data_IF_409431924183
#
_entry.id   IF_409431924183
#
_cell.length_a   1.000
_cell.length_b   1.000
_cell.length_c   1.000
_cell.angle_alpha   90.00
_cell.angle_beta   90.00
_cell.angle_gamma   90.00
#
_symmetry.space_group_name_H-M   'P 1'
#
loop_
_entity.id
_entity.type
_entity.pdbx_description
1 polymer ?
#
# COMPACT_ATOMS: atom_id res chain seq x y z
N UNK A 1 16.24 1.67 -33.35
CA UNK A 1 15.45 2.89 -33.17
C UNK A 1 16.51 3.75 -32.21
N UNK A 2 15.93 4.96 -32.73
CA UNK A 2 16.90 6.08 -31.76
C UNK A 2 16.24 6.60 -30.42
N UNK A 3 17.34 6.76 -29.06
CA UNK A 3 16.51 7.12 -28.00
C UNK A 3 16.38 8.77 -28.52
N UNK A 4 14.93 9.23 -27.90
CA UNK A 4 14.69 10.61 -28.17
C UNK A 4 15.46 11.69 -27.01
N UNK A 5 17.15 12.39 -27.39
CA UNK A 5 17.67 12.96 -26.80
C UNK A 5 17.00 13.81 -26.44
N UNK A 6 16.24 14.20 -24.96
CA UNK A 6 15.97 15.20 -24.74
C UNK A 6 17.03 16.63 -24.02
N UNK A 7 17.34 16.91 -25.08
CA UNK A 7 18.26 17.79 -25.19
C UNK A 7 18.03 19.12 -24.53
N UNK A 8 17.24 19.95 -23.91
CA UNK A 8 16.89 20.82 -22.68
C UNK A 8 17.34 21.14 -21.75
N UNK A 9 18.22 21.95 -21.54
CA UNK A 9 18.70 22.05 -20.19
C UNK A 9 17.72 22.68 -18.72
N UNK A 10 16.59 21.91 -18.37
CA UNK A 10 15.75 21.79 -17.72
C UNK A 10 16.37 21.66 -16.07
N UNK A 11 16.57 22.99 -15.52
CA UNK A 11 17.33 23.51 -14.47
C UNK A 11 16.33 22.41 -13.39
N UNK A 12 16.71 21.39 -12.80
CA UNK A 12 16.04 20.12 -12.64
C UNK A 12 15.86 20.74 -10.87
N UNK A 13 14.16 20.81 -10.82
CA UNK A 13 13.59 21.61 -9.40
C UNK A 13 13.38 20.03 -8.21
N UNK A 14 12.65 20.49 -7.68
CA UNK A 14 12.57 19.39 -6.67
C UNK A 14 10.98 18.82 -6.45
N UNK A 15 11.52 17.40 -6.37
CA UNK A 15 9.93 16.56 -5.80
C UNK A 15 9.12 16.78 -4.48
N UNK A 16 8.32 17.07 -4.13
CA UNK A 16 7.74 16.64 -2.76
C UNK A 16 6.59 15.72 -2.73
N UNK A 17 6.71 14.41 -1.69
CA UNK A 17 6.03 13.71 -1.42
C UNK A 17 5.25 13.94 0.00
N UNK A 18 4.39 14.48 -0.43
CA UNK A 18 4.26 14.97 1.95
C UNK A 18 3.22 13.56 2.51
N UNK A 19 3.62 12.79 3.67
CA UNK A 19 2.61 11.99 4.22
C UNK A 19 3.18 12.30 5.62
N UNK A 20 2.39 12.30 6.60
CA UNK A 20 2.00 12.78 7.92
C UNK A 20 2.59 11.21 8.90
N UNK A 21 3.52 11.01 8.39
CA UNK A 21 3.82 9.82 9.67
C UNK A 21 5.24 10.64 9.74
N UNK A 22 6.19 9.50 11.08
CA UNK A 22 7.68 9.69 10.86
C UNK A 22 8.82 9.40 9.84
N UNK A 23 8.08 8.36 9.27
CA UNK A 23 8.97 7.66 7.98
C UNK A 23 9.55 6.90 8.51
N UNK A 24 9.55 5.48 9.79
CA UNK A 24 9.98 5.08 10.12
C UNK A 24 10.21 3.74 9.29
N UNK A 25 8.99 3.63 8.68
CA UNK A 25 8.80 2.10 7.28
C UNK A 25 8.29 2.78 6.15
N UNK A 26 8.93 3.74 5.63
CA UNK A 26 8.27 4.30 4.09
C UNK A 26 8.57 3.89 2.99
N UNK A 27 8.71 2.34 2.95
CA UNK A 27 8.82 1.43 1.63
C UNK A 27 8.07 1.79 0.43
N UNK A 28 6.79 1.79 0.52
CA UNK A 28 6.24 1.77 -0.74
C UNK A 28 6.35 3.88 -1.46
N UNK A 29 6.71 4.99 -0.09
CA UNK A 29 6.79 5.85 -0.71
C UNK A 29 8.23 6.36 -1.06
N UNK A 30 9.05 5.49 -0.79
CA UNK A 30 10.30 5.05 -0.99
C UNK A 30 10.32 4.43 -2.72
N UNK A 31 10.10 3.51 -2.95
CA UNK A 31 9.45 3.16 -4.73
C UNK A 31 8.80 4.73 -5.20
N UNK A 32 7.50 4.92 -4.88
CA UNK A 32 7.71 5.71 -5.55
C UNK A 32 8.42 7.33 -5.90
N UNK A 33 9.26 7.55 -4.72
CA UNK A 33 10.15 8.49 -4.69
C UNK A 33 11.81 7.81 -5.69
N UNK A 34 12.12 6.76 -5.88
CA UNK A 34 13.05 6.24 -6.88
C UNK A 34 12.85 6.34 -8.00
N UNK A 35 11.38 5.60 -8.40
CA UNK A 35 10.62 5.75 -9.67
C UNK A 35 10.76 6.95 -10.14
N UNK A 36 10.41 8.16 -9.20
CA UNK A 36 9.91 9.52 -9.88
C UNK A 36 11.40 10.30 -9.99
N UNK A 37 12.37 9.85 -9.42
CA UNK A 37 13.58 10.64 -8.93
C UNK A 37 14.17 11.18 -10.35
N UNK A 38 14.47 10.54 -11.84
CA UNK A 38 14.92 11.06 -12.48
C UNK A 38 14.54 12.21 -13.26
N UNK A 39 13.66 12.84 -12.94
CA UNK A 39 12.43 13.88 -13.79
C UNK A 39 13.35 15.03 -12.68
N UNK A 40 13.93 14.96 -12.05
CA UNK A 40 14.05 16.08 -10.55
C UNK A 40 15.23 15.92 -9.86
N UNK A 41 15.66 17.38 -9.51
CA UNK A 41 17.32 17.56 -9.02
C UNK A 41 17.62 16.60 -7.55
N UNK A 42 15.95 16.59 -7.23
CA UNK A 42 15.94 16.08 -5.77
C UNK A 42 14.96 15.34 -5.65
N UNK A 43 14.16 14.62 -4.71
CA UNK A 43 13.31 14.01 -4.04
C UNK A 43 12.89 14.01 -2.84
N UNK A 44 12.14 14.41 -2.14
CA UNK A 44 11.66 14.54 -0.63
C UNK A 44 10.54 14.20 -0.45
N UNK A 45 10.50 13.23 0.63
CA UNK A 45 9.52 12.31 1.31
C UNK A 45 9.70 13.08 2.80
N UNK A 46 8.52 14.04 2.21
CA UNK A 46 8.53 15.09 3.80
C UNK A 46 7.15 14.50 5.24
N UNK A 47 8.02 13.88 6.29
CA UNK A 47 7.29 13.39 7.25
C UNK A 47 7.41 14.62 8.71
N UNK A 48 6.96 13.91 9.33
CA UNK A 48 6.76 14.72 10.87
C UNK A 48 8.10 13.92 11.53
N UNK A 49 9.09 14.84 11.78
CA UNK A 49 9.94 14.80 13.24
C UNK A 49 9.27 14.25 14.32
N UNK A 50 9.17 13.43 14.88
CA UNK A 50 8.80 13.30 16.61
C UNK A 50 10.00 12.79 17.19
N UNK A 51 11.41 12.81 17.33
CA UNK A 51 12.57 12.66 17.90
C UNK A 51 12.10 11.09 17.55
N UNK A 52 13.66 10.73 17.89
CA UNK A 52 14.37 9.21 17.27
C UNK A 52 15.28 8.96 16.33
N UNK A 53 14.63 9.61 15.07
CA UNK A 53 14.95 9.28 14.03
C UNK A 53 15.99 10.74 13.30
N UNK A 54 16.69 10.49 12.19
CA UNK A 54 17.61 11.80 11.43
C UNK A 54 16.33 12.27 11.35
N UNK A 55 16.68 13.89 10.71
CA UNK A 55 15.73 15.01 10.27
C UNK A 55 15.66 14.65 8.82
N UNK A 56 17.10 14.41 8.10
CA UNK A 56 17.44 14.07 6.92
C UNK A 56 18.20 12.65 6.71
N UNK A 57 17.91 12.39 5.80
CA UNK A 57 17.94 10.72 5.46
C UNK A 57 18.25 10.30 4.01
N UNK A 58 19.73 10.12 3.52
CA UNK A 58 19.64 9.66 2.27
C UNK A 58 19.35 8.38 1.84
N UNK A 59 18.46 8.37 1.07
CA UNK A 59 18.08 6.62 0.73
C UNK A 59 17.88 6.21 -0.30
N UNK A 60 18.85 6.91 -1.19
CA UNK A 60 19.40 7.12 -2.65
C UNK A 60 20.04 8.41 -3.25
N UNK A 61 20.73 8.59 -4.22
CA UNK A 61 21.87 9.78 -4.45
C UNK A 61 21.28 10.93 -4.36
N UNK A 62 19.78 11.09 -4.82
CA UNK A 62 18.66 11.88 -5.07
C UNK A 62 16.95 12.01 -4.21
N UNK A 63 17.33 11.17 -3.54
CA UNK A 63 15.92 10.43 -2.45
C UNK A 63 16.77 10.85 -1.42
N UNK A 64 15.85 11.56 -0.68
CA UNK A 64 15.69 11.91 0.99
C UNK A 64 14.28 11.96 1.84
N UNK A 65 14.66 11.18 2.94
CA UNK A 65 13.57 11.17 3.74
C UNK A 65 13.82 12.57 4.64
N UNK A 66 12.79 13.43 4.64
CA UNK A 66 13.03 14.76 5.35
C UNK A 66 11.75 14.92 6.28
N UNK A 67 12.40 14.99 7.70
CA UNK A 67 11.55 15.29 9.17
C UNK A 67 11.25 16.65 9.38
N UNK A 68 10.35 16.62 9.47
CA UNK A 68 9.97 18.37 10.04
C UNK A 68 9.60 18.38 11.46
N UNK A 69 9.82 18.97 12.05
CA UNK A 69 9.04 18.84 13.25
C UNK A 69 7.99 19.22 13.47
N UNK A 70 6.72 18.28 14.52
CA UNK A 70 5.66 18.54 14.46
C UNK A 70 5.17 17.09 15.54
N UNK A 71 3.77 17.67 15.94
CA UNK A 71 3.73 16.08 16.62
C UNK A 71 2.33 14.82 16.11
N UNK A 72 2.55 13.89 16.44
CA UNK A 72 2.17 12.71 15.82
C UNK A 72 0.58 13.08 15.74
N UNK A 73 -0.29 12.66 14.80
CA UNK A 73 -1.69 12.73 14.51
C UNK A 73 -2.50 12.24 15.80
N UNK A 74 -2.19 11.46 16.26
CA UNK A 74 -2.92 10.31 17.13
C UNK A 74 -3.27 11.18 18.67
N UNK A 75 -3.29 12.24 18.90
CA UNK A 75 -4.17 13.40 19.76
C UNK A 75 -5.26 13.77 19.35
N UNK A 76 -6.29 13.40 20.38
CA UNK A 76 -7.87 13.92 20.19
C UNK A 76 -8.09 15.48 20.14
N UNK A 77 -8.51 16.15 19.06
CA UNK A 77 -8.87 17.52 18.98
C UNK A 77 -7.75 17.91 19.11
N UNK A 78 -6.48 18.02 19.02
CA UNK A 78 -5.15 18.43 18.79
C UNK A 78 -4.58 18.30 17.66
N UNK A 79 -5.08 17.15 17.24
CA UNK A 79 -4.27 16.23 15.92
C UNK A 79 -4.46 17.36 14.36
N UNK A 80 -5.77 18.45 14.49
CA UNK A 80 -6.08 19.01 13.32
C UNK A 80 -4.67 20.49 13.43
N UNK A 81 -4.70 20.90 14.51
CA UNK A 81 -4.13 22.08 15.03
C UNK A 81 -2.16 21.80 14.60
N UNK A 82 -1.85 20.55 15.35
CA UNK A 82 -0.89 20.43 15.21
C UNK A 82 -0.35 19.74 13.41
N UNK A 83 -1.32 18.99 12.64
CA UNK A 83 -0.91 19.20 11.21
C UNK A 83 -0.84 20.48 10.64
N UNK A 84 -2.23 21.22 11.20
CA UNK A 84 -1.65 22.36 10.54
C UNK A 84 -0.36 23.36 10.83
N UNK A 85 0.26 23.22 11.76
CA UNK A 85 1.34 23.95 12.50
C UNK A 85 2.62 22.91 11.52
N UNK A 86 2.55 22.43 11.88
CA UNK A 86 3.64 20.88 10.73
C UNK A 86 3.47 21.94 9.30
N UNK A 87 2.23 21.31 8.73
CA UNK A 87 1.77 22.25 7.13
C UNK A 87 2.12 23.42 7.00
N UNK A 88 2.34 24.51 8.16
CA UNK A 88 2.86 26.06 8.08
C UNK A 88 4.59 25.97 7.89
N UNK A 89 5.34 24.54 8.79
CA UNK A 89 6.55 24.72 8.44
C UNK A 89 7.33 24.33 6.90
N UNK A 90 6.30 23.18 6.52
CA UNK A 90 6.33 22.35 5.47
C UNK A 90 6.23 23.64 4.45
N UNK A 91 5.49 24.23 4.65
CA UNK A 91 4.59 25.37 3.50
C UNK A 91 6.15 26.52 3.60
N UNK A 92 6.39 26.83 4.67
CA UNK A 92 7.58 28.27 5.13
C UNK A 92 8.95 27.37 4.44
N UNK A 93 9.30 26.30 4.44
CA UNK A 93 10.75 25.46 4.22
C UNK A 93 10.61 25.51 2.52
N UNK A 94 9.60 25.16 1.86
CA UNK A 94 9.61 25.45 0.40
C UNK A 94 8.79 25.97 -0.50
N UNK A 95 8.00 27.01 -0.04
CA UNK A 95 7.09 27.64 -0.85
C UNK A 95 8.13 29.09 -1.49
N UNK A 96 9.93 28.84 -0.89
CA UNK A 96 10.66 29.84 -1.50
C UNK A 96 11.48 29.16 -2.53
N UNK A 97 11.40 27.38 -2.59
CA UNK A 97 12.68 27.07 -3.28
C UNK A 97 11.72 26.41 -4.38
N UNK A 98 12.71 25.83 -5.61
CA UNK A 98 12.13 25.25 -6.79
C UNK A 98 11.60 23.92 -6.77
N UNK A 99 10.36 24.05 -6.84
CA UNK A 99 9.47 22.98 -6.47
C UNK A 99 8.78 22.92 -7.90
N UNK A 100 9.25 21.22 -8.76
CA UNK A 100 8.31 21.13 -9.77
C UNK A 100 7.61 20.03 -9.42
N UNK A 101 7.36 19.38 -8.54
CA UNK A 101 5.97 19.19 -8.10
C UNK A 101 5.84 18.46 -6.67
N UNK A 102 4.59 18.78 -6.21
CA UNK A 102 3.91 18.23 -4.89
C UNK A 102 3.13 17.48 -4.97
N UNK A 103 2.74 16.20 -4.17
CA UNK A 103 2.34 15.07 -3.96
C UNK A 103 1.89 14.62 -2.48
N UNK A 104 0.67 14.80 -2.54
CA UNK A 104 -0.02 14.54 -1.21
C UNK A 104 -0.07 13.49 -1.53
N UNK A 105 0.28 12.55 0.23
CA UNK A 105 0.04 11.14 0.28
C UNK A 105 -0.55 10.42 1.09
N UNK A 106 -1.74 11.69 1.24
CA UNK A 106 -3.22 11.32 2.38
C UNK A 106 -3.73 12.16 1.90
N UNK A 107 -5.32 12.39 1.94
CA UNK A 107 -6.12 13.30 1.70
C UNK A 107 -6.50 14.52 2.73
N UNK A 108 -5.73 14.47 3.75
CA UNK A 108 -5.83 15.75 4.36
C UNK A 108 -4.74 16.51 4.37
N UNK A 109 -3.93 16.18 3.66
CA UNK A 109 -2.53 16.80 2.58
C UNK A 109 -3.19 17.66 1.08
N UNK A 110 -4.13 17.28 1.06
CA UNK A 110 -4.04 17.94 -0.04
C UNK A 110 -4.38 19.54 -0.33
N UNK A 111 -4.89 20.25 0.58
CA UNK A 111 -5.02 21.76 0.81
C UNK A 111 -3.53 22.05 0.71
N UNK A 112 -2.35 21.36 1.68
CA UNK A 112 -1.34 22.06 1.64
C UNK A 112 -0.67 21.79 0.79
N UNK A 113 -0.55 20.67 0.04
CA UNK A 113 0.20 20.41 -1.52
C UNK A 113 -0.27 21.45 -2.63
N UNK A 114 -1.76 21.11 -2.66
CA UNK A 114 -2.06 22.25 -3.75
C UNK A 114 -1.65 24.03 -3.51
N UNK A 115 -1.55 24.39 -2.30
CA UNK A 115 -1.35 25.67 -1.73
C UNK A 115 0.06 25.74 -2.04
N UNK A 116 1.20 24.20 -1.66
CA UNK A 116 2.71 24.76 -2.16
C UNK A 116 2.48 24.71 -3.53
N UNK A 117 1.91 23.86 -4.33
CA UNK A 117 2.10 23.92 -5.79
C UNK A 117 1.85 24.79 -6.41
N UNK A 118 0.46 25.50 -6.21
CA UNK A 118 0.10 26.98 -6.85
C UNK A 118 1.24 28.01 -6.42
N UNK A 119 1.94 28.07 -5.19
CA UNK A 119 3.53 29.15 -5.17
C UNK A 119 4.20 28.94 -5.69
N UNK A 120 4.31 28.01 -6.12
CA UNK A 120 5.47 26.94 -6.53
C UNK A 120 5.62 27.33 -8.32
N UNK A 121 3.89 27.16 -8.87
CA UNK A 121 4.05 26.72 -10.18
C UNK A 121 4.26 25.07 -10.32
N UNK A 122 4.16 24.30 -9.94
CA UNK A 122 4.71 23.08 -9.49
C UNK A 122 3.53 22.41 -9.72
N UNK A 123 3.54 20.70 -10.44
CA UNK A 123 2.86 20.10 -10.47
C UNK A 123 2.05 19.37 -9.25
N UNK A 124 0.80 19.67 -9.42
CA UNK A 124 0.09 18.98 -8.12
C UNK A 124 -0.61 17.56 -7.90
N UNK A 125 0.43 16.88 -7.42
CA UNK A 125 -0.17 14.89 -7.38
C UNK A 125 -1.16 14.74 -6.56
N UNK A 126 -2.12 13.84 -6.52
CA UNK A 126 -2.82 13.06 -5.33
C UNK A 126 -2.47 11.80 -5.40
N UNK A 127 -1.81 11.05 -4.47
CA UNK A 127 -1.54 9.22 -4.18
C UNK A 127 -2.72 9.25 -3.39
N UNK A 128 -3.51 8.18 -3.87
CA UNK A 128 -4.61 7.88 -2.95
C UNK A 128 -4.28 6.42 -2.45
N UNK A 129 -3.39 6.09 -1.33
CA UNK A 129 -3.14 4.86 -0.84
C UNK A 129 -4.26 3.60 -0.25
N UNK A 130 -5.45 4.25 -0.34
CA UNK A 130 -6.74 3.46 -0.29
C UNK A 130 -7.99 4.49 -0.22
N UNK A 131 -9.48 4.01 -0.03
CA UNK A 131 -10.45 4.84 0.13
C UNK A 131 -10.89 5.53 1.34
N UNK A 132 -10.06 6.62 0.75
CA UNK A 132 -9.68 7.26 2.76
C UNK A 132 -11.01 7.71 3.33
N UNK A 133 -12.11 8.52 2.54
CA UNK A 133 -13.37 8.56 2.30
C UNK A 133 -14.31 7.31 2.97
N UNK A 134 -13.74 5.89 3.00
CA UNK A 134 -14.85 4.92 3.37
C UNK A 134 -14.05 3.86 4.01
N UNK A 135 -13.17 4.17 5.02
CA UNK A 135 -12.29 3.60 5.91
C UNK A 135 -13.41 3.76 7.07
N UNK A 136 -13.14 2.44 7.50
CA UNK A 136 -13.38 2.32 9.15
C UNK A 136 -13.78 3.82 10.26
N UNK A 137 -12.93 4.08 9.95
CA UNK A 137 -12.71 5.50 10.93
C UNK A 137 -12.87 6.26 10.67
N UNK A 138 -13.57 6.44 8.83
CA UNK A 138 -14.31 7.41 8.53
C UNK A 138 -16.25 7.45 8.32
N UNK A 139 -16.59 7.76 9.30
CA UNK A 139 -17.75 8.22 10.01
C UNK A 139 -18.29 9.97 10.13
N UNK A 140 -19.49 9.97 10.15
CA UNK A 140 -20.28 10.94 10.56
C UNK A 140 -19.76 12.44 10.01
N UNK A 141 -19.76 13.46 10.78
CA UNK A 141 -19.18 14.55 9.96
C UNK A 141 -17.73 14.43 9.42
N UNK A 142 -16.56 13.41 10.35
CA UNK A 142 -15.23 13.54 9.66
C UNK A 142 -15.37 13.08 8.25
N UNK A 143 -16.16 12.19 7.69
CA UNK A 143 -16.36 11.54 7.07
C UNK A 143 -17.08 12.19 5.65
N UNK A 144 -17.91 13.32 6.23
CA UNK A 144 -18.50 14.74 5.39
C UNK A 144 -16.90 15.59 5.07
N UNK A 145 -16.42 15.89 5.69
CA UNK A 145 -15.25 16.95 5.96
C UNK A 145 -14.56 16.28 5.05
N UNK A 146 -13.85 14.92 5.04
CA UNK A 146 -12.69 13.98 4.39
C UNK A 146 -13.40 14.18 2.54
N UNK A 147 -14.81 14.04 2.18
CA UNK A 147 -15.29 14.05 1.19
C UNK A 147 -15.42 15.49 0.52
N UNK A 148 -15.78 16.57 1.49
CA UNK A 148 -15.52 18.11 1.14
C UNK A 148 -14.37 18.35 0.34
N UNK A 149 -13.18 17.59 1.20
CA UNK A 149 -11.95 18.02 0.99
C UNK A 149 -11.43 17.27 -0.53
N UNK A 150 -11.57 16.33 -0.59
CA UNK A 150 -11.31 15.18 -1.55
C UNK A 150 -11.91 16.03 -2.91
N UNK A 151 -13.45 16.08 -2.51
CA UNK A 151 -14.33 16.72 -4.00
C UNK A 151 -13.77 18.26 -4.35
N UNK A 152 -13.41 19.31 -3.69
CA UNK A 152 -12.44 20.53 -3.51
C UNK A 152 -11.61 20.25 -4.60
N UNK A 153 -10.31 19.48 -4.03
CA UNK A 153 -9.20 19.27 -4.78
C UNK A 153 -8.84 17.79 -5.88
N UNK A 154 -9.34 17.38 -6.14
CA UNK A 154 -9.48 15.95 -6.75
C UNK A 154 -8.97 16.35 -8.14
N UNK A 155 -10.36 17.52 -8.56
CA UNK A 155 -10.12 18.27 -10.06
C UNK A 155 -9.42 19.46 -10.52
N UNK A 156 -8.50 19.64 -9.28
CA UNK A 156 -7.13 20.17 -9.42
C UNK A 156 -6.01 19.37 -9.14
N UNK A 157 -5.80 18.25 -9.15
CA UNK A 157 -4.77 17.68 -9.54
C UNK A 157 -4.62 17.17 -10.64
N UNK A 158 -3.29 17.40 -11.07
CA UNK A 158 -2.86 17.29 -12.59
C UNK A 158 -2.20 16.02 -12.47
N UNK A 159 -2.50 15.17 -11.46
CA UNK A 159 -2.42 13.51 -11.35
C UNK A 159 -2.44 13.02 -10.29
N UNK A 160 -3.42 11.67 -10.11
CA UNK A 160 -4.53 11.35 -9.47
C UNK A 160 -3.31 9.96 -9.71
N UNK A 161 -3.27 9.08 -8.61
CA UNK A 161 -2.68 7.76 -8.61
C UNK A 161 -3.48 7.10 -7.54
N UNK A 162 -3.34 5.50 -7.86
CA UNK A 162 -4.08 4.74 -7.10
C UNK A 162 -3.51 3.51 -6.94
N UNK A 163 -4.27 2.54 -6.08
CA UNK A 163 -3.19 1.40 -6.09
C UNK A 163 -3.55 0.00 -6.79
N UNK A 164 -4.79 0.03 -7.06
CA UNK A 164 -5.43 -1.10 -7.72
C UNK A 164 -6.99 -0.42 -8.84
N UNK A 165 -7.17 -1.30 -9.81
CA UNK A 165 -8.12 -0.80 -10.63
C UNK A 165 -9.49 -0.74 -9.71
N UNK A 166 -10.04 -1.37 -8.93
CA UNK A 166 -10.98 -1.19 -8.22
C UNK A 166 -11.50 0.53 -7.55
N UNK A 167 -10.42 0.44 -7.19
CA UNK A 167 -10.54 2.03 -6.61
C UNK A 167 -10.43 2.85 -7.75
N UNK A 168 -9.04 2.37 -9.08
CA UNK A 168 -9.31 3.67 -10.29
C UNK A 168 -10.61 3.62 -10.70
N UNK A 169 -11.50 2.71 -10.75
CA UNK A 169 -12.94 2.51 -11.27
C UNK A 169 -14.29 3.45 -10.55
N UNK A 170 -13.43 3.26 -8.93
CA UNK A 170 -14.13 3.82 -8.32
C UNK A 170 -14.61 5.39 -8.30
N UNK A 171 -13.04 6.00 -8.55
CA UNK A 171 -12.94 7.35 -9.08
C UNK A 171 -13.16 7.68 -9.86
N UNK A 172 -13.31 7.34 -11.04
CA UNK A 172 -13.87 7.69 -12.97
C UNK A 172 -15.16 7.50 -12.50
N UNK A 173 -15.99 6.81 -11.79
CA UNK A 173 -17.31 6.94 -11.18
C UNK A 173 -17.68 8.32 -10.25
N UNK A 174 -17.41 8.19 -9.04
CA UNK A 174 -16.93 9.51 -7.93
C UNK A 174 -17.11 10.74 -8.47
N UNK A 175 -16.00 10.59 -9.55
CA UNK A 175 -15.44 12.03 -9.80
C UNK A 175 -15.33 12.48 -11.18
N UNK A 176 -16.08 12.14 -12.18
CA UNK A 176 -16.16 12.38 -13.69
C UNK A 176 -15.26 12.97 -14.36
N UNK A 177 -13.94 13.06 -15.12
CA UNK A 177 -13.43 14.10 -15.72
C UNK A 177 -11.76 13.31 -14.73
N UNK A 178 -12.22 12.89 -13.84
CA UNK A 178 -10.50 12.05 -13.29
C UNK A 178 -10.56 10.74 -13.81
N UNK A 179 -8.92 10.57 -14.16
CA UNK A 179 -8.71 9.42 -14.92
C UNK A 179 -6.92 8.89 -13.73
N UNK A 180 -7.40 8.22 -12.91
CA UNK A 180 -6.65 7.63 -11.64
C UNK A 180 -5.46 7.07 -12.61
N UNK A 181 -4.20 7.08 -12.19
CA UNK A 181 -2.80 6.17 -12.89
C UNK A 181 -3.10 5.14 -11.64
N UNK A 182 -3.11 3.74 -12.44
CA UNK A 182 -2.86 2.33 -11.31
C UNK A 182 -1.43 2.27 -11.29
N UNK A 183 -0.80 1.95 -9.98
CA UNK A 183 0.15 2.16 -9.44
C UNK A 183 0.23 0.83 -8.38
N UNK A 184 0.17 -0.57 -8.69
CA UNK A 184 0.32 -1.90 -7.84
C UNK A 184 1.23 -1.41 -6.94
N UNK A 185 0.80 -2.32 -5.56
CA UNK A 185 2.47 -2.27 -4.41
C UNK A 185 3.07 -4.02 -5.00
N UNK A 186 3.39 -4.36 -6.07
CA UNK A 186 3.94 -4.70 -6.58
C UNK A 186 4.81 -5.82 -5.33
N UNK A 187 4.80 -6.86 -4.88
CA UNK A 187 6.16 -7.49 -4.26
C UNK A 187 7.31 -8.05 -4.84
N UNK A 188 8.23 -7.48 -4.74
CA UNK A 188 9.77 -7.44 -4.61
C UNK A 188 10.43 -8.78 -4.19
N UNK A 189 11.26 -9.36 -4.42
CA UNK A 189 11.83 -10.41 -3.24
C UNK A 189 12.68 -11.56 -4.03
N UNK A 190 13.57 -12.13 -3.36
CA UNK A 190 14.44 -13.30 -3.91
C UNK A 190 13.33 -14.36 -4.69
N UNK A 191 14.67 -15.57 -5.41
CA UNK A 191 13.91 -16.28 -5.19
C UNK A 191 14.46 -17.67 -4.70
N UNK A 192 14.06 -18.58 -4.92
CA UNK A 192 14.16 -19.66 -3.60
C UNK A 192 12.41 -20.21 -2.78
N UNK A 193 13.20 -21.05 -2.17
CA UNK A 193 11.62 -21.49 -0.95
C UNK A 193 12.32 -21.32 0.32
N UNK A 194 11.81 -21.02 1.02
CA UNK A 194 12.36 -21.23 2.64
C UNK A 194 11.43 -22.66 3.06
N UNK A 195 11.95 -23.94 3.63
CA UNK A 195 11.25 -24.74 3.87
C UNK A 195 10.85 -24.60 5.27
N UNK A 196 9.20 -24.16 5.53
CA UNK A 196 8.57 -24.20 6.46
C UNK A 196 8.44 -25.43 7.54
N UNK A 197 8.33 -26.51 6.54
CA UNK A 197 7.81 -27.91 6.81
C UNK A 197 8.68 -28.04 7.71
N UNK A 198 10.23 -28.24 7.16
CA UNK A 198 11.44 -29.38 7.77
C UNK A 198 11.50 -27.89 9.17
N UNK A 199 11.71 -26.91 8.64
CA UNK A 199 11.65 -25.41 10.28
C UNK A 199 10.61 -26.56 11.02
N UNK A 200 9.46 -26.62 11.35
CA UNK A 200 8.37 -26.87 11.96
C UNK A 200 7.72 -28.25 12.35
N UNK A 201 8.82 -29.48 11.75
CA UNK A 201 8.38 -30.99 11.63
C UNK A 201 6.98 -30.98 11.38
N UNK A 202 6.73 -30.40 9.77
CA UNK A 202 5.43 -30.83 9.82
C UNK A 202 5.33 -31.65 8.56
N UNK A 203 4.91 -33.19 8.62
CA UNK A 203 4.75 -33.95 7.22
C UNK A 203 4.26 -33.56 6.37
N UNK A 204 4.71 -34.04 4.64
CA UNK A 204 4.40 -33.51 3.67
C UNK A 204 3.41 -33.82 3.45
N UNK A 205 2.58 -35.00 3.43
CA UNK A 205 1.00 -34.91 3.37
C UNK A 205 0.07 -34.00 4.11
N UNK A 206 0.17 -33.13 4.86
CA UNK A 206 -0.67 -32.13 5.81
C UNK A 206 -0.09 -30.62 5.34
N UNK A 207 -1.60 -30.59 4.98
CA UNK A 207 -1.58 -28.89 4.34
C UNK A 207 -1.34 -27.97 5.52
N UNK A 208 -0.28 -27.22 4.73
CA UNK A 208 0.13 -25.86 5.17
C UNK A 208 -0.34 -24.43 4.98
N UNK A 209 -0.63 -23.96 5.96
CA UNK A 209 -1.44 -22.63 5.78
C UNK A 209 -0.44 -21.10 6.17
N UNK A 210 -0.31 -20.15 5.46
CA UNK A 210 0.67 -19.40 6.14
C UNK A 210 -0.31 -18.06 6.28
N UNK A 211 -0.20 -17.31 6.98
CA UNK A 211 -0.77 -15.89 7.39
C UNK A 211 0.51 -15.09 7.91
N UNK A 212 1.14 -14.24 7.04
CA UNK A 212 2.20 -13.11 6.70
C UNK A 212 1.89 -11.63 7.00
N UNK A 213 2.72 -11.49 8.02
CA UNK A 213 2.52 -9.77 8.23
C UNK A 213 2.44 -9.19 9.70
N UNK A 214 1.20 -8.22 9.39
CA UNK A 214 1.18 -7.95 10.71
C UNK A 214 -0.09 -8.38 11.78
N UNK A 215 0.48 -9.29 12.99
CA UNK A 215 -0.33 -9.34 13.90
C UNK A 215 -1.47 -8.43 14.47
N UNK A 216 -2.58 -8.13 13.74
CA UNK A 216 -3.26 -6.46 14.42
C UNK A 216 -5.13 -6.91 14.24
N UNK A 217 -5.84 -6.41 14.71
CA UNK A 217 -7.27 -6.29 14.41
C UNK A 217 -7.64 -5.88 12.81
N UNK A 218 -8.64 -6.22 12.41
CA UNK A 218 -8.81 -6.17 11.04
C UNK A 218 -8.47 -7.04 10.21
N UNK A 219 -7.54 -8.27 10.79
CA UNK A 219 -6.76 -9.82 10.04
C UNK A 219 -7.45 -10.98 9.86
N UNK A 220 -8.74 -11.03 10.81
CA UNK A 220 -9.22 -11.91 10.97
C UNK A 220 -8.72 -13.60 11.94
N UNK A 221 -7.44 -13.20 12.82
CA UNK A 221 -6.24 -13.59 13.60
C UNK A 221 -7.34 -14.42 14.66
N UNK A 222 -8.12 -13.87 15.21
CA UNK A 222 -8.78 -14.62 16.22
C UNK A 222 -9.96 -15.82 15.53
N UNK A 223 -10.29 -15.48 14.45
CA UNK A 223 -11.06 -16.48 13.86
C UNK A 223 -10.42 -17.56 12.62
N UNK A 224 -8.52 -17.42 13.14
CA UNK A 224 -8.28 -18.05 12.09
C UNK A 224 -8.05 -19.42 13.34
N UNK A 225 -7.24 -18.70 14.18
CA UNK A 225 -7.37 -19.24 15.30
C UNK A 225 -8.16 -20.16 16.06
N UNK A 226 -9.86 -19.61 15.78
CA UNK A 226 -10.74 -20.79 16.45
C UNK A 226 -10.61 -21.78 15.15
N UNK A 227 -10.22 -21.88 13.84
CA UNK A 227 -10.80 -22.05 12.79
C UNK A 227 -9.55 -23.55 13.38
N UNK A 228 -8.57 -23.32 13.05
CA UNK A 228 -7.51 -24.41 13.62
C UNK A 228 -7.38 -24.77 14.87
N UNK A 229 -8.06 -24.20 15.57
CA UNK A 229 -8.52 -24.94 16.94
C UNK A 229 -9.30 -26.43 16.95
N UNK A 230 -10.12 -26.39 16.35
CA UNK A 230 -11.24 -27.19 15.40
C UNK A 230 -10.99 -28.28 14.77
N UNK A 231 -9.78 -27.36 13.06
CA UNK A 231 -9.35 -28.34 12.37
C UNK A 231 -8.21 -28.97 12.18
N UNK A 232 -8.10 -30.48 12.55
CA UNK A 232 -6.32 -30.59 13.20
C UNK A 232 -5.73 -30.98 12.22
N UNK A 233 -6.14 -31.39 11.05
CA UNK A 233 -5.67 -32.11 9.30
C UNK A 233 -4.99 -31.07 8.72
N UNK A 234 -5.19 -29.77 9.58
CA UNK A 234 -4.34 -28.77 8.37
C UNK A 234 -3.53 -28.09 9.42
N UNK A 235 -2.12 -27.53 9.00
CA UNK A 235 -1.61 -26.70 9.81
C UNK A 235 -1.49 -25.08 9.43
N UNK A 236 -0.69 -24.25 10.53
CA UNK A 236 -0.81 -22.77 10.18
C UNK A 236 0.10 -22.58 11.08
N UNK A 237 0.57 -21.58 9.93
CA UNK A 237 1.95 -20.77 10.49
C UNK A 237 2.11 -19.28 10.24
N UNK A 238 1.85 -18.94 11.68
CA UNK A 238 1.92 -17.01 12.20
C UNK A 238 3.25 -16.66 11.73
N UNK A 239 3.74 -16.09 10.77
CA UNK A 239 4.89 -15.16 10.80
C UNK A 239 4.93 -13.48 10.57
N UNK A 240 5.52 -12.65 11.39
CA UNK A 240 4.89 -12.02 11.69
C UNK A 240 5.40 -11.08 13.44
N UNK A 241 4.54 -9.88 13.48
CA UNK A 241 4.92 -9.01 14.68
C UNK A 241 3.24 -8.13 14.96
N UNK A 242 2.79 -7.76 15.72
CA UNK A 242 1.56 -7.02 15.82
C UNK A 242 0.65 -7.24 17.58
N UNK A 243 -0.01 -6.68 17.75
CA UNK A 243 -0.65 -6.30 19.04
C UNK A 243 -1.47 -7.68 19.23
N UNK A 244 -1.93 -8.71 18.39
CA UNK A 244 -2.47 -9.93 18.34
C UNK A 244 -1.30 -10.83 19.01
N UNK A 245 0.09 -10.90 19.22
CA UNK A 245 0.94 -11.92 19.25
C UNK A 245 0.63 -12.41 20.60
N UNK A 246 0.58 -12.20 20.68
CA UNK A 246 0.21 -13.02 22.49
C UNK A 246 -0.69 -13.99 21.97
N UNK A 247 -1.59 -13.28 21.47
CA UNK A 247 -3.28 -14.61 21.48
C UNK A 247 -2.08 -15.44 20.64
N UNK A 248 -1.40 -15.45 19.59
CA UNK A 248 -1.30 -16.39 18.59
C UNK A 248 0.08 -16.98 19.17
N UNK A 249 0.68 -16.56 20.09
CA UNK A 249 1.60 -17.11 21.15
C UNK A 249 0.76 -18.22 21.93
N UNK A 250 -0.23 -17.93 22.61
CA UNK A 250 -0.84 -18.71 22.98
C UNK A 250 -1.73 -19.81 22.76
N UNK A 251 -2.30 -19.82 21.40
CA UNK A 251 -2.71 -20.67 21.05
C UNK A 251 -1.47 -22.06 20.29
N UNK A 252 -0.27 -21.35 19.76
CA UNK A 252 0.66 -22.02 19.50
C UNK A 252 1.00 -22.95 20.57
N UNK A 253 1.28 -22.46 21.77
CA UNK A 253 1.55 -23.41 22.95
C UNK A 253 0.42 -24.30 23.64
N UNK A 254 -0.99 -24.23 23.13
CA UNK A 254 -1.90 -25.22 23.77
C UNK A 254 -1.90 -26.42 22.31
N UNK A 255 -1.97 -25.86 20.93
CA UNK A 255 -2.49 -26.49 19.93
C UNK A 255 -1.08 -26.86 18.90
N UNK A 256 -0.68 -28.19 18.71
CA UNK A 256 0.11 -28.69 17.74
C UNK A 256 0.23 -28.29 16.27
N UNK A 257 -0.93 -27.85 16.04
CA UNK A 257 -1.39 -27.72 14.42
C UNK A 257 -1.58 -26.01 14.05
N UNK A 258 -0.82 -25.40 15.61
CA UNK A 258 -0.98 -24.03 15.21
C UNK A 258 0.75 -23.33 15.41
N UNK A 259 1.69 -22.60 14.90
CA UNK A 259 3.05 -22.18 14.65
C UNK A 259 2.96 -20.61 14.93
N UNK A 260 4.21 -20.17 15.11
CA UNK A 260 4.62 -19.40 15.37
C UNK A 260 6.03 -18.74 14.86
N UNK A 261 6.37 -17.78 13.74
CA UNK A 261 7.84 -17.82 13.54
C UNK A 261 7.93 -15.97 13.36
N UNK A 262 9.58 -15.65 13.78
CA UNK A 262 9.40 -14.17 13.83
C UNK A 262 9.33 -13.69 12.30
N UNK A 263 9.57 -12.46 12.32
CA UNK A 263 8.58 -11.70 11.04
C UNK A 263 10.37 -12.36 10.32
N UNK A 264 9.88 -11.97 8.92
CA UNK A 264 11.12 -12.22 7.75
C UNK A 264 11.79 -10.94 7.38
N UNK A 265 12.86 -10.75 6.49
CA UNK A 265 13.30 -9.60 5.81
C UNK A 265 12.17 -9.35 4.32
N UNK A 266 11.86 -7.87 4.05
CA UNK A 266 11.10 -7.99 3.13
C UNK A 266 11.52 -8.72 1.63
N UNK A 267 12.49 -8.86 1.55
CA UNK A 267 13.10 -9.81 0.29
C UNK A 267 12.86 -10.92 0.46
N UNK A 268 13.08 -11.61 1.80
CA UNK A 268 12.23 -13.14 1.56
C UNK A 268 11.18 -13.60 1.99
N UNK A 269 10.10 -12.79 2.01
CA UNK A 269 8.40 -12.64 2.05
C UNK A 269 8.51 -13.92 0.90
N UNK A 270 8.96 -13.49 -0.55
CA UNK A 270 8.41 -14.37 -1.60
C UNK A 270 8.66 -16.02 -1.41
N UNK A 271 10.30 -16.00 -0.54
CA UNK A 271 10.95 -17.39 -0.16
C UNK A 271 10.21 -17.88 0.71
N UNK A 272 9.39 -17.45 1.69
CA UNK A 272 8.88 -17.60 2.64
C UNK A 272 7.58 -18.39 2.26
N UNK A 273 6.67 -17.53 1.35
CA UNK A 273 5.28 -17.67 0.82
C UNK A 273 5.30 -19.12 0.15
N UNK A 274 6.58 -19.36 -0.69
CA UNK A 274 6.90 -20.54 -1.63
C UNK A 274 6.70 -21.69 -0.72
N UNK A 275 6.98 -21.48 0.83
CA UNK A 275 7.46 -22.72 1.74
C UNK A 275 5.84 -23.60 1.98
N UNK A 276 5.15 -22.70 1.48
CA UNK A 276 3.21 -22.99 2.46
C UNK A 276 2.48 -23.64 1.53
N UNK A 277 1.52 -24.41 1.32
CA UNK A 277 0.39 -24.61 0.25
C UNK A 277 -0.81 -23.78 0.01
N UNK A 278 -1.33 -23.00 0.93
CA UNK A 278 -2.24 -21.82 0.80
C UNK A 278 -1.78 -20.30 1.63
N UNK A 279 -1.77 -19.63 1.15
CA UNK A 279 -1.70 -18.14 1.99
C UNK A 279 -3.20 -18.05 2.59
N UNK A 280 -3.18 -17.35 4.06
CA UNK A 280 -4.86 -16.83 4.11
C UNK A 280 -4.66 -15.03 4.11
N UNK A 281 -5.47 -14.59 3.57
CA UNK A 281 -5.56 -13.49 3.70
C UNK A 281 -7.01 -12.99 3.86
N UNK A 282 -7.12 -13.04 4.97
CA UNK A 282 -8.91 -12.91 5.47
C UNK A 282 -8.61 -11.66 5.98
N UNK A 283 -8.91 -10.79 5.44
CA UNK A 283 -9.70 -8.79 5.86
C UNK A 283 -10.96 -8.93 6.40
N UNK A 284 -11.04 -8.20 7.47
CA UNK A 284 -12.39 -7.85 7.76
C UNK A 284 -12.66 -6.68 6.94
N UNK A 285 -14.49 -6.90 6.17
CA UNK A 285 -14.73 -6.88 5.16
C UNK A 285 -15.97 -5.21 5.28
N UNK A 286 -15.62 -5.04 7.03
CA UNK A 286 -16.30 -3.82 7.53
C UNK A 286 -16.61 -2.67 6.82
N UNK A 287 -15.68 -2.14 5.82
CA UNK A 287 -15.93 -0.97 5.13
C UNK A 287 -15.46 -1.23 3.50
N UNK A 288 -15.84 -0.08 2.58
CA UNK A 288 -15.66 0.26 1.10
C UNK A 288 -14.26 -0.36 0.85
N UNK A 289 -13.31 0.91 1.61
CA UNK A 289 -12.11 0.71 1.28
C UNK A 289 -11.46 -0.53 1.53
N UNK A 290 -12.10 -1.60 2.72
CA UNK A 290 -11.15 -2.84 2.80
C UNK A 290 -11.72 -3.57 1.53
N UNK A 291 -12.87 -3.85 1.28
CA UNK A 291 -13.80 -4.56 -0.14
C UNK A 291 -12.62 -4.29 -0.98
N UNK A 292 -12.53 -3.06 -1.21
CA UNK A 292 -11.44 -2.65 -2.05
C UNK A 292 -9.78 -2.73 -2.27
N UNK A 293 -9.38 -2.88 -1.47
CA UNK A 293 -8.14 -3.27 -1.16
C UNK A 293 -7.13 -4.03 -1.80
N UNK A 294 -6.06 -3.85 -2.02
CA UNK A 294 -5.19 -5.15 -2.31
C UNK A 294 -4.20 -5.78 -1.49
N UNK A 295 -4.51 -6.45 -0.50
CA UNK A 295 -2.99 -6.71 0.49
C UNK A 295 -1.70 -7.63 -0.11
N UNK A 296 -0.92 -7.08 0.56
CA UNK A 296 0.20 -7.36 0.09
C UNK A 296 0.53 -8.68 -0.12
N UNK A 297 0.00 -9.35 1.37
CA UNK A 297 0.06 -10.81 1.53
C UNK A 297 -0.89 -11.93 0.59
N UNK A 298 -2.29 -11.23 -0.26
CA UNK A 298 -2.52 -11.98 -1.62
C UNK A 298 -1.51 -11.91 -2.69
N UNK A 299 -0.87 -10.36 -3.27
CA UNK A 299 -0.14 -10.44 -3.95
C UNK A 299 0.56 -11.01 -3.73
N UNK A 300 1.66 -11.04 -2.57
CA UNK A 300 2.55 -12.17 -2.72
C UNK A 300 2.94 -13.28 -2.60
N UNK A 301 1.47 -14.04 -2.80
CA UNK A 301 1.11 -15.44 -2.70
C UNK A 301 0.66 -15.85 -4.43
N UNK A 302 -0.03 -15.25 -4.98
CA UNK A 302 0.03 -14.89 -6.23
C UNK A 302 1.69 -14.85 -7.08
N UNK A 303 2.56 -14.10 -6.48
CA UNK A 303 3.76 -13.91 -7.09
C UNK A 303 4.48 -15.22 -7.06
N UNK A 304 4.39 -15.42 -5.34
CA UNK A 304 5.12 -16.91 -5.40
C UNK A 304 4.75 -17.79 -6.19
N UNK A 305 3.87 -17.96 -6.60
CA UNK A 305 2.97 -19.15 -7.81
C UNK A 305 2.03 -20.15 -6.23
N UNK A 306 1.71 -19.13 -5.18
CA UNK A 306 0.80 -20.08 -3.94
C UNK A 306 -0.68 -19.46 -3.85
N UNK A 307 -2.06 -20.69 -3.85
CA UNK A 307 -3.03 -19.81 -3.57
C UNK A 307 -3.41 -18.71 -2.40
N UNK A 308 -4.34 -18.25 -2.43
CA UNK A 308 -4.27 -17.16 -1.07
C UNK A 308 -6.27 -17.84 -1.16
N UNK A 309 -6.21 -17.62 0.25
CA UNK A 309 -7.69 -18.02 0.53
C UNK A 309 -8.25 -16.99 1.19
N UNK A 310 -9.15 -16.02 0.13
CA UNK A 310 -8.86 -14.60 0.87
C UNK A 310 -10.93 -14.40 1.23
N UNK A 311 -10.79 -13.23 1.94
CA UNK A 311 -12.19 -12.67 2.09
C UNK A 311 -12.52 -12.08 0.81
N UNK A 312 -14.14 -11.93 0.83
CA UNK A 312 -14.39 -11.39 -0.42
C UNK A 312 -14.38 -10.02 -1.12
N UNK A 313 -13.03 -9.71 -1.38
CA UNK A 313 -12.66 -8.97 -1.78
C UNK A 313 -12.30 -8.31 -3.80
N UNK A 314 -13.12 -7.64 -3.85
CA UNK A 314 -12.79 -6.49 -5.21
C UNK A 314 -11.78 -7.33 -6.11
N UNK A 315 -10.40 -7.15 -5.96
CA UNK A 315 -9.27 -7.54 -6.30
C UNK A 315 -8.73 -9.30 -6.66
N UNK A 316 -9.07 -9.94 -5.22
CA UNK A 316 -9.08 -11.12 -5.16
C UNK A 316 -10.22 -11.86 -6.23
N UNK A 317 -11.46 -11.42 -6.50
CA UNK A 317 -12.88 -11.75 -6.89
C UNK A 317 -11.33 -11.17 -8.92
N UNK A 318 -11.30 -9.95 -8.87
CA UNK A 318 -10.84 -9.76 -10.43
C UNK A 318 -9.81 -10.66 -10.25
N UNK A 319 -8.69 -10.62 -9.77
CA UNK A 319 -7.53 -11.56 -10.10
C UNK A 319 -7.66 -13.15 -10.17
N UNK A 320 -8.38 -14.00 -9.89
CA UNK A 320 -8.31 -15.31 -9.20
C UNK A 320 -9.35 -15.46 -10.62
N UNK A 321 -10.68 -14.59 -11.42
CA UNK A 321 -11.69 -15.27 -12.28
C UNK A 321 -12.25 -16.03 -11.87
N UNK A 322 -12.75 -17.14 -12.60
CA UNK A 322 -13.39 -18.91 -12.65
C UNK A 322 -13.08 -18.99 -11.50
N UNK A 323 -11.72 -19.44 -10.54
CA UNK A 323 -10.79 -19.83 -9.20
C UNK A 323 -11.43 -18.98 -8.05
N UNK A 324 -12.23 -18.19 -8.54
CA UNK A 324 -12.78 -17.46 -7.26
C UNK A 324 -13.63 -17.98 -6.40
N UNK A 325 -14.39 -18.94 -6.71
CA UNK A 325 -15.04 -20.15 -6.47
C UNK A 325 -14.56 -21.01 -5.35
N UNK A 326 -13.39 -20.90 -5.51
CA UNK A 326 -12.62 -22.16 -4.32
C UNK A 326 -11.95 -21.37 -3.93
N UNK A 327 -11.35 -20.05 -4.13
CA UNK A 327 -10.05 -19.26 -2.94
C UNK A 327 -11.36 -17.84 -2.66
N UNK A 328 -11.92 -17.94 -3.20
CA UNK A 328 -12.67 -16.64 -1.89
C UNK A 328 -13.60 -16.63 -1.13
N UNK A 329 -13.66 -16.78 0.20
CA UNK A 329 -15.17 -17.14 1.17
C UNK A 329 -15.49 -15.46 1.02
N UNK A 330 -17.10 -16.20 0.78
CA UNK A 330 -18.56 -14.82 0.76
C UNK A 330 -18.54 -14.34 2.06
N UNK A 331 -18.46 -15.45 3.16
CA UNK A 331 -18.60 -14.89 4.71
C UNK A 331 -17.35 -15.76 5.21
N UNK A 332 -16.14 -15.11 5.93
CA UNK A 332 -15.12 -15.79 6.20
C UNK A 332 -15.81 -16.55 7.60
N UNK A 333 -16.75 -15.68 8.31
CA UNK A 333 -16.92 -16.57 9.71
C UNK A 333 -17.70 -17.75 9.58
N UNK A 334 -18.68 -17.89 8.76
CA UNK A 334 -18.95 -19.10 8.19
C UNK A 334 -18.25 -19.94 7.74
N UNK A 335 -17.75 -19.70 6.33
CA UNK A 335 -17.10 -20.63 5.43
C UNK A 335 -15.87 -20.78 5.62
N UNK A 336 -15.32 -20.58 6.98
CA UNK A 336 -13.51 -20.72 6.57
C UNK A 336 -13.14 -22.08 7.15
N UNK A 337 -14.25 -23.17 8.06
CA UNK A 337 -13.92 -24.34 8.59
C UNK A 337 -14.08 -24.96 7.06
N UNK A 338 -15.33 -25.27 7.31
CA UNK A 338 -15.63 -26.14 5.42
C UNK A 338 -14.40 -26.04 4.33
N UNK A 339 -14.15 -24.70 4.12
CA UNK A 339 -12.64 -24.75 3.54
C UNK A 339 -11.64 -25.28 3.93
N UNK A 340 -11.35 -25.52 4.99
CA UNK A 340 -10.23 -25.84 5.40
C UNK A 340 -10.19 -27.26 5.58
N UNK A 341 -11.59 -28.05 5.65
CA UNK A 341 -11.74 -29.49 5.54
C UNK A 341 -11.94 -29.95 4.17
N UNK A 342 -12.63 -29.01 3.20
CA UNK A 342 -12.84 -29.38 1.44
C UNK A 342 -11.53 -28.91 0.79
N UNK A 343 -10.39 -28.02 0.86
CA UNK A 343 -9.08 -27.92 0.05
C UNK A 343 -8.37 -29.03 -0.09
N UNK A 344 -7.92 -29.66 -0.94
CA UNK A 344 -7.17 -30.58 -1.29
C UNK A 344 -5.48 -30.40 -2.01
N UNK A 345 -4.99 -31.06 -1.84
CA UNK A 345 -3.82 -31.06 -2.86
C UNK A 345 -4.31 -31.01 -4.46
N UNK A 346 -5.01 -31.99 -4.88
CA UNK A 346 -5.60 -31.34 -6.24
C UNK A 346 -6.25 -29.97 -6.32
N UNK A 347 -6.70 -29.19 -5.90
CA UNK A 347 -7.00 -28.00 -5.91
C UNK A 347 -5.85 -26.87 -5.76
N UNK A 348 -5.05 -27.70 -5.14
CA UNK A 348 -3.59 -26.46 -5.09
C UNK A 348 -2.85 -26.35 -6.59
N UNK A 349 -2.68 -27.86 -6.84
CA UNK A 349 -1.84 -28.40 -8.20
C UNK A 349 -2.98 -27.95 -9.12
N UNK A 350 -4.22 -27.70 -9.45
CA UNK A 350 -4.72 -27.59 -10.12
C UNK A 350 -4.62 -25.58 -10.19
N UNK A 351 -4.25 -25.09 -9.20
CA UNK A 351 -4.50 -23.55 -9.30
C UNK A 351 -3.57 -23.08 -10.23
N UNK A 352 -3.78 -22.00 -10.75
CA UNK A 352 -2.87 -21.26 -11.58
C UNK A 352 -2.70 -19.70 -11.32
N UNK A 353 -1.79 -19.48 -11.04
CA UNK A 353 -1.39 -18.13 -10.41
C UNK A 353 -1.55 -16.73 -11.55
N UNK A 354 -2.57 -16.03 -10.69
CA UNK A 354 -2.79 -15.02 -11.92
C UNK A 354 -1.39 -14.22 -12.27
N UNK A 355 -1.45 -13.84 -13.55
CA UNK A 355 -0.52 -12.50 -14.01
C UNK A 355 -1.13 -11.17 -13.17
N UNK A 356 0.06 -10.43 -12.36
CA UNK A 356 -0.05 -10.02 -11.58
C UNK A 356 1.31 -8.70 -11.88
N UNK A 357 0.35 -7.45 -12.02
CA UNK A 357 1.38 -6.15 -12.61
C UNK A 357 2.36 -5.70 -11.94
N UNK A 358 3.68 -5.75 -12.27
CA UNK A 358 5.09 -5.52 -12.17
C UNK A 358 4.86 -4.31 -11.32
N UNK A 359 6.09 -3.91 -10.45
CA UNK A 359 6.05 -2.67 -9.76
C UNK A 359 6.49 -1.48 -10.80
N UNK A 360 7.63 -1.95 -12.10
CA UNK A 360 8.26 -1.26 -12.89
C UNK A 360 6.83 -0.91 -14.11
N UNK A 361 6.07 -1.46 -14.48
CA UNK A 361 4.81 -0.99 -15.07
C UNK A 361 4.32 0.17 -14.73
N UNK A 362 3.66 -0.17 -13.39
CA UNK A 362 2.94 1.35 -12.58
C UNK A 362 3.49 2.08 -12.81
N UNK A 363 4.94 2.14 -11.83
CA UNK A 363 6.21 3.39 -11.56
C UNK A 363 6.38 3.97 -13.63
N UNK A 364 6.72 3.05 -14.94
CA UNK A 364 6.91 3.71 -16.38
C UNK A 364 5.30 4.94 -16.08
N UNK A 365 3.64 4.01 -15.82
CA UNK A 365 2.84 4.76 -16.54
C UNK A 365 2.73 5.85 -15.56
N UNK A 366 3.05 6.07 -14.00
CA UNK A 366 3.00 7.12 -13.27
C UNK A 366 4.31 8.10 -13.76
N UNK A 367 5.54 7.63 -14.08
CA UNK A 367 6.55 8.80 -14.56
C UNK A 367 5.74 9.16 -16.19
N UNK A 368 5.38 8.76 -16.94
CA UNK A 368 4.71 9.39 -18.08
C UNK A 368 3.57 10.08 -18.00
N UNK A 369 2.54 10.07 -16.64
CA UNK A 369 1.92 11.11 -16.02
C UNK A 369 2.17 12.42 -15.54
N UNK A 370 3.53 12.22 -14.68
CA UNK A 370 4.42 13.28 -14.21
C UNK A 370 5.06 14.18 -15.24
N UNK A 371 5.74 13.32 -16.64
CA UNK A 371 6.37 13.88 -17.65
C UNK A 371 5.39 14.98 -18.64
N UNK A 372 4.11 14.19 -18.65
CA UNK A 372 2.99 14.92 -18.98
C UNK A 372 2.32 16.13 -18.39
N UNK A 373 2.24 16.36 -17.06
CA UNK A 373 1.76 17.26 -16.56
C UNK A 373 2.85 18.08 -16.32
N UNK A 374 4.21 17.71 -16.16
CA UNK A 374 5.24 18.66 -16.33
C UNK A 374 5.52 19.60 -17.31
N UNK A 375 5.22 18.72 -18.20
CA UNK A 375 5.20 19.46 -19.88
C UNK A 375 4.07 20.17 -20.04
N UNK A 376 2.79 20.06 -19.70
CA UNK A 376 1.49 21.22 -19.94
C UNK A 376 1.61 22.24 -18.69
N UNK A 377 2.49 22.55 -17.77
CA UNK A 377 2.98 23.47 -17.11
C UNK A 377 3.62 24.13 -17.45
N UNK A 378 4.93 24.07 -18.36
CA UNK A 378 6.16 24.48 -18.79
C UNK A 378 5.37 25.80 -19.98
N UNK A 379 4.83 24.86 -20.63
CA UNK A 379 3.93 25.30 -22.15
C UNK A 379 2.87 26.30 -20.99
N UNK A 380 1.92 26.44 -19.83
CA UNK A 380 1.30 27.27 -19.68
C UNK A 380 2.10 28.20 -18.80
N UNK A 381 3.02 28.12 -18.35
CA UNK A 381 4.06 28.96 -17.72
C UNK A 381 4.81 30.22 -19.01
N UNK A 382 4.99 29.49 -19.94
CA UNK A 382 5.73 30.05 -21.62
C UNK A 382 4.54 30.76 -21.99
N UNK A 383 3.27 30.54 -21.53
CA UNK A 383 2.07 31.35 -23.05
C UNK A 383 1.72 32.85 -21.51
N UNK A 384 1.86 32.82 -20.34
CA UNK A 384 1.81 34.08 -19.38
C UNK A 384 2.78 34.78 -19.18
N UNK A 385 3.72 34.46 -19.72
CA UNK A 385 5.00 35.71 -20.26
C UNK A 385 5.12 36.19 -21.29
N UNK A 386 4.64 35.98 -22.86
CA UNK A 386 4.09 36.47 -23.52
C UNK A 386 3.14 37.66 -24.07
#
# INVERSE_FOLDING_TARGET
MPRPTYNGGVDRALNLLLYPSNLASPGRLVKIARSLSPLFSGTHVVGIDQGGLPTDEAVAPTVHLTRIRGASLGARLGGVRVVAAWGARVYRRFARQRVAAVSAQNLFLLPLAHALARRTGAVFAYNAHELETETVGSAGLRQRLQRVIERRYIHRADVVSVVNESIAQWYREAYPGVDPVVVTNAPTGADGVIDLRAQLGIPADVLLYLHSGYLAPGRNIPLILRAFEQVKSAHVVFVGAGALLPEVERAAAEHANIHRLPPVEPDQVLAMTRGADVALCLIESGCLSHRMSTPNKMMEAFAAGVPALCSPLSEARRYLGDQAGTWVLEDPERDLIGALESITRADIESFSAPEIPTWEEGAARLRQAYERALAARALAARATHR
#
